data_IF_490699979738
#
_entry.id   IF_490699979738
#
_cell.length_a   1.000
_cell.length_b   1.000
_cell.length_c   1.000
_cell.angle_alpha   90.00
_cell.angle_beta   90.00
_cell.angle_gamma   90.00
#
_symmetry.space_group_name_H-M   'P 1'
#
loop_
_entity.id
_entity.type
_entity.pdbx_description
1 polymer ?
#
# COMPACT_ATOMS: atom_id res chain seq x y z
N UNK A 1 0.86 4.70 3.55
CA UNK A 1 0.19 5.31 2.62
C UNK A 1 -0.71 6.52 3.12
N UNK A 2 -1.78 6.48 3.77
CA UNK A 2 -2.31 7.49 4.20
C UNK A 2 -1.47 8.80 4.93
N UNK A 3 -0.38 8.50 5.72
CA UNK A 3 0.77 8.81 6.22
C UNK A 3 1.20 10.27 5.07
N UNK A 4 1.19 9.34 4.09
CA UNK A 4 2.26 10.48 3.00
C UNK A 4 1.35 10.77 1.80
N UNK A 5 0.32 10.46 2.63
CA UNK A 5 -1.28 11.23 1.15
C UNK A 5 -1.10 12.78 1.27
N UNK A 6 -1.77 13.30 0.31
CA UNK A 6 -2.14 15.24 0.01
C UNK A 6 -3.34 15.66 0.94
N UNK A 7 -4.04 14.33 1.06
CA UNK A 7 -5.04 14.53 1.97
C UNK A 7 -4.94 14.64 3.95
N UNK A 8 -3.66 14.06 3.83
CA UNK A 8 -3.25 13.76 5.41
C UNK A 8 -2.74 15.47 6.16
N UNK A 9 -3.52 15.59 7.53
CA UNK A 9 -2.99 16.17 8.39
C UNK A 9 -2.48 15.61 9.59
N UNK A 10 -1.95 16.46 10.36
CA UNK A 10 -1.16 16.18 12.05
C UNK A 10 -2.10 15.15 12.20
N UNK A 11 -3.45 15.13 12.69
CA UNK A 11 -4.26 14.27 13.45
C UNK A 11 -4.06 12.96 12.46
N UNK A 12 -4.06 12.90 11.26
CA UNK A 12 -4.21 11.92 10.35
C UNK A 12 -2.86 11.15 10.47
N UNK A 13 -1.63 11.88 10.67
CA UNK A 13 -0.62 11.16 10.60
C UNK A 13 -0.12 10.62 11.76
N UNK A 14 -0.57 11.17 12.78
CA UNK A 14 -0.68 10.84 14.28
C UNK A 14 -1.04 9.90 14.53
N UNK A 15 -2.15 9.33 14.22
CA UNK A 15 -2.76 8.12 14.17
C UNK A 15 -2.14 7.09 13.34
N UNK A 16 -1.91 7.36 11.95
CA UNK A 16 -1.29 6.55 10.75
C UNK A 16 0.24 6.09 11.50
N UNK A 17 0.73 6.73 12.24
CA UNK A 17 2.14 6.49 12.76
C UNK A 17 1.97 5.56 14.29
N UNK A 18 1.09 5.94 14.70
CA UNK A 18 0.98 5.13 16.08
C UNK A 18 0.22 3.42 15.77
N UNK A 19 -0.23 3.49 14.41
CA UNK A 19 -0.98 2.27 13.79
C UNK A 19 -0.31 1.91 13.71
N UNK A 20 1.04 2.14 12.79
CA UNK A 20 2.07 1.10 12.30
C UNK A 20 3.14 0.65 13.30
N UNK A 21 3.46 1.62 14.10
CA UNK A 21 3.94 0.99 15.35
C UNK A 21 3.42 -0.28 16.13
N UNK A 22 2.32 -0.23 16.48
CA UNK A 22 1.69 -0.94 16.96
C UNK A 22 1.21 -2.34 15.86
N UNK A 23 1.10 -1.97 14.22
CA UNK A 23 0.74 -3.32 13.65
C UNK A 23 2.11 -3.74 13.48
N UNK A 24 3.21 -3.16 13.25
CA UNK A 24 4.69 -3.72 13.06
C UNK A 24 5.47 -4.22 14.05
N UNK A 25 5.17 -3.92 15.48
CA UNK A 25 5.04 -4.55 16.85
C UNK A 25 4.64 -6.08 16.94
N UNK A 26 3.40 -6.09 16.40
CA UNK A 26 2.31 -7.12 16.58
C UNK A 26 2.96 -7.94 15.90
N UNK A 27 3.24 -8.29 14.39
CA UNK A 27 3.33 -8.82 13.09
C UNK A 27 4.90 -9.67 13.97
N UNK A 28 6.17 -8.25 14.17
CA UNK A 28 7.11 -8.88 13.95
C UNK A 28 7.29 -9.72 15.17
N UNK A 29 6.59 -9.59 16.57
CA UNK A 29 6.35 -10.38 17.63
C UNK A 29 5.49 -11.39 17.63
N UNK A 30 4.66 -11.75 16.99
CA UNK A 30 3.62 -12.64 17.05
C UNK A 30 2.52 -12.31 17.99
N UNK A 31 2.24 -11.13 18.56
CA UNK A 31 1.52 -10.37 19.55
C UNK A 31 0.11 -10.08 18.41
N UNK A 32 -0.39 -10.82 18.18
CA UNK A 32 -2.13 -10.99 17.01
C UNK A 32 -3.00 -10.02 17.75
N UNK A 33 -2.85 -10.00 19.30
CA UNK A 33 -3.35 -9.14 20.29
C UNK A 33 -3.94 -8.34 19.95
N UNK A 34 -2.97 -7.43 18.87
CA UNK A 34 -2.97 -6.00 19.07
C UNK A 34 -3.05 -5.61 18.08
N UNK A 35 -3.49 -6.66 16.83
CA UNK A 35 -3.95 -6.62 15.45
C UNK A 35 -5.60 -5.74 15.61
N UNK A 36 -5.95 -5.99 16.52
CA UNK A 36 -7.36 -5.45 16.69
C UNK A 36 -7.35 -3.79 16.63
N UNK A 37 -6.46 -3.29 17.53
CA UNK A 37 -6.49 -2.26 18.24
C UNK A 37 -5.30 -1.26 17.16
N UNK A 38 -4.75 -1.59 16.47
CA UNK A 38 -3.80 -0.92 15.76
C UNK A 38 -4.22 -1.06 14.12
N UNK A 39 -5.25 -1.92 13.72
CA UNK A 39 -5.95 -1.76 12.59
C UNK A 39 -7.35 -0.93 13.07
N UNK A 40 -8.16 -0.98 14.03
CA UNK A 40 -8.72 0.10 14.50
C UNK A 40 -8.36 1.93 14.29
N UNK A 41 -6.97 1.81 14.77
CA UNK A 41 -6.36 3.18 14.86
C UNK A 41 -6.04 3.43 13.56
N UNK A 42 -5.28 2.41 12.71
CA UNK A 42 -5.15 2.97 10.77
C UNK A 42 -6.71 3.28 10.34
N UNK A 43 -7.58 2.12 10.77
CA UNK A 43 -9.17 2.98 10.12
C UNK A 43 -9.72 4.23 10.41
N UNK A 44 -9.25 4.72 11.59
CA UNK A 44 -9.57 6.07 11.89
C UNK A 44 -8.50 6.82 10.64
N UNK A 45 -7.14 6.46 10.83
CA UNK A 45 -6.35 7.51 10.27
C UNK A 45 -7.03 7.68 9.25
N UNK A 46 -6.70 6.61 7.97
CA UNK A 46 -6.89 6.54 6.75
C UNK A 46 -8.25 7.08 6.19
N UNK A 47 -9.44 6.75 6.95
CA UNK A 47 -10.52 6.91 6.75
C UNK A 47 -11.04 8.24 6.58
N UNK A 48 -9.80 9.57 7.35
CA UNK A 48 -9.86 10.89 7.29
C UNK A 48 -8.80 11.49 6.01
N UNK A 49 -7.90 10.76 5.82
CA UNK A 49 -7.10 10.79 4.79
C UNK A 49 -7.24 10.38 3.10
N UNK A 50 -7.74 9.45 2.97
CA UNK A 50 -7.73 8.23 2.18
C UNK A 50 -6.15 7.51 1.83
N UNK A 51 -6.36 6.63 0.60
CA UNK A 51 -5.24 6.01 0.85
C UNK A 51 -4.36 5.81 -0.87
N UNK A 52 -3.42 5.92 -1.29
CA UNK A 52 -2.80 6.42 -2.15
C UNK A 52 -2.48 5.12 -3.54
N UNK A 53 -1.42 5.40 -4.24
CA UNK A 53 -0.72 4.73 -5.18
C UNK A 53 -1.07 2.89 -4.89
N UNK A 54 -0.64 2.81 -3.77
CA UNK A 54 -0.73 1.08 -3.54
C UNK A 54 -2.03 0.49 -3.71
N UNK A 55 -3.12 1.36 -3.56
CA UNK A 55 -4.33 1.12 -3.31
C UNK A 55 -4.93 1.34 -4.64
N UNK A 56 -4.48 2.30 -5.74
CA UNK A 56 -4.61 1.71 -6.69
C UNK A 56 -3.91 0.74 -7.92
N UNK A 57 -2.81 0.56 -7.60
CA UNK A 57 -2.42 -0.73 -8.37
C UNK A 57 -2.99 -2.33 -7.36
N UNK A 58 -3.34 -2.04 -6.67
CA UNK A 58 -3.93 -3.44 -5.66
C UNK A 58 -5.22 -3.77 -6.26
N UNK A 59 -6.25 -3.05 -6.72
CA UNK A 59 -7.15 -3.61 -7.56
C UNK A 59 -7.12 -4.24 -8.62
N UNK A 60 -6.49 -3.70 -9.48
CA UNK A 60 -5.85 -4.93 -10.53
C UNK A 60 -5.51 -6.21 -10.29
N UNK A 61 -4.86 -6.28 -9.49
CA UNK A 61 -4.50 -7.87 -8.74
C UNK A 61 -5.40 -8.85 -7.97
N UNK A 62 -6.68 -7.95 -7.31
CA UNK A 62 -7.05 -8.23 -6.81
C UNK A 62 -8.90 -8.10 -7.26
N UNK A 63 -9.06 -7.78 -8.45
CA UNK A 63 -9.73 -8.31 -9.42
C UNK A 63 -9.66 -9.73 -10.55
N UNK A 64 -8.40 -9.96 -10.25
CA UNK A 64 -8.05 -11.28 -10.60
C UNK A 64 -7.66 -12.38 -9.23
N UNK A 65 -8.93 -11.93 -8.60
CA UNK A 65 -9.37 -13.23 -7.30
C UNK A 65 -8.00 -12.89 -6.11
N UNK A 66 -6.92 -12.32 -6.21
CA UNK A 66 -5.96 -12.34 -4.94
C UNK A 66 -6.50 -11.41 -4.19
N UNK A 67 -6.23 -11.95 -2.78
CA UNK A 67 -6.74 -11.18 -1.93
C UNK A 67 -6.48 -9.52 -1.43
N UNK A 68 -7.00 -8.83 -1.33
CA UNK A 68 -6.76 -7.68 -1.05
C UNK A 68 -5.43 -7.35 -0.47
N UNK A 69 -5.58 -7.87 0.61
CA UNK A 69 -4.43 -7.59 1.99
C UNK A 69 -3.37 -8.31 1.25
N UNK A 70 -3.47 -9.49 0.59
CA UNK A 70 -2.15 -9.68 0.20
C UNK A 70 -1.47 -8.83 -0.92
N UNK A 71 -2.21 -8.21 -2.29
CA UNK A 71 -2.15 -7.83 -2.80
C UNK A 71 -1.38 -6.48 -2.68
N UNK A 72 -2.14 -5.59 -1.40
CA UNK A 72 -1.44 -4.51 -0.53
C UNK A 72 -0.18 -4.65 -0.27
N UNK A 73 0.42 -6.09 0.71
CA UNK A 73 1.62 -6.47 0.91
C UNK A 73 2.72 -5.79 -0.07
N UNK A 74 2.71 -6.06 -1.11
CA UNK A 74 3.62 -6.15 -2.54
C UNK A 74 3.59 -4.53 -3.08
N UNK A 75 2.02 -4.10 -3.81
CA UNK A 75 1.83 -2.80 -4.10
C UNK A 75 2.10 -1.80 -3.07
N UNK A 76 1.72 -1.74 -2.05
CA UNK A 76 1.86 -0.78 -0.78
C UNK A 76 3.42 -0.93 -0.84
N UNK A 77 4.20 -1.84 -0.96
CA UNK A 77 6.16 -1.59 -0.98
C UNK A 77 6.15 -1.03 -2.08
N UNK A 78 6.24 -1.16 -2.82
CA UNK A 78 6.09 -0.23 -4.64
C UNK A 78 5.94 0.90 -4.57
N UNK A 79 4.78 1.36 -4.03
CA UNK A 79 4.42 2.91 -3.62
C UNK A 79 5.26 3.58 -2.77
N UNK A 80 5.74 2.93 -1.55
CA UNK A 80 6.49 3.63 -0.34
C UNK A 80 8.01 3.63 -0.86
N UNK A 81 8.70 2.41 -1.68
CA UNK A 81 9.46 3.25 -2.68
C UNK A 81 9.70 4.05 -3.84
N UNK A 82 8.93 4.53 -4.20
CA UNK A 82 8.33 5.04 -5.16
C UNK A 82 8.38 6.48 -4.57
N UNK A 83 7.31 6.62 -4.03
CA UNK A 83 7.14 7.68 -2.69
C UNK A 83 8.17 8.15 -2.07
N UNK A 84 9.56 7.59 -2.09
CA UNK A 84 10.43 7.91 -0.89
C UNK A 84 10.01 7.66 0.37
N UNK A 85 8.89 6.76 0.70
CA UNK A 85 8.07 6.68 2.29
C UNK A 85 9.05 6.51 3.21
N UNK A 86 9.52 7.47 4.40
CA UNK A 86 10.04 7.03 5.71
C UNK A 86 9.57 5.58 6.19
N UNK A 87 8.54 4.91 5.90
CA UNK A 87 8.14 3.76 6.46
C UNK A 87 8.95 2.47 5.60
N UNK A 88 9.06 2.90 4.10
CA UNK A 88 9.94 1.82 3.11
C UNK A 88 10.49 0.56 4.03
N UNK A 89 11.24 1.04 4.60
CA UNK A 89 12.30 -0.36 4.77
C UNK A 89 11.62 -0.79 6.36
N UNK A 90 10.78 -0.27 7.53
CA UNK A 90 10.15 -0.88 8.11
C UNK A 90 9.17 -2.21 8.04
N UNK A 91 8.26 -1.50 6.53
CA UNK A 91 7.19 -2.32 5.78
C UNK A 91 7.67 -2.87 5.20
N UNK A 92 8.85 -3.24 4.61
CA UNK A 92 9.58 -4.33 3.90
C UNK A 92 9.75 -4.99 4.80
N UNK A 93 10.37 -5.08 5.88
CA UNK A 93 10.68 -6.09 7.25
C UNK A 93 9.13 -6.71 7.66
N UNK A 94 8.26 -6.27 7.42
CA UNK A 94 7.22 -6.18 8.00
C UNK A 94 6.63 -7.97 7.05
N UNK A 95 6.54 -6.76 5.25
CA UNK A 95 6.21 -7.99 4.15
C UNK A 95 7.27 -9.28 4.13
N UNK A 96 8.31 -9.04 4.53
CA UNK A 96 9.50 -10.45 4.64
C UNK A 96 9.03 -11.01 5.62
N UNK A 97 8.67 -10.73 6.93
CA UNK A 97 8.42 -11.68 8.11
C UNK A 97 6.93 -12.19 7.57
N UNK A 98 5.89 -11.64 7.08
CA UNK A 98 4.83 -12.67 6.39
C UNK A 98 4.74 -13.28 5.60
N UNK A 99 6.18 -13.47 4.71
CA UNK A 99 6.40 -14.38 3.97
C UNK A 99 5.22 -14.45 2.57
N UNK A 100 4.84 -13.83 2.60
CA UNK A 100 3.14 -13.96 1.35
C UNK A 100 4.28 -14.41 0.26
N UNK A 101 2.92 -15.69 -0.69
CA UNK A 101 3.59 -16.49 -1.65
C UNK A 101 3.31 -14.88 -3.00
N UNK A 102 4.08 -14.97 -3.50
CA UNK A 102 4.53 -13.67 -4.70
C UNK A 102 2.69 -13.72 -5.44
N UNK A 103 2.81 -12.11 -6.06
CA UNK A 103 1.57 -11.99 -6.88
C UNK A 103 1.96 -11.92 -8.50
N UNK A 104 0.92 -12.58 -9.36
CA UNK A 104 1.13 -12.37 -10.60
C UNK A 104 -0.21 -11.40 -10.98
N UNK A 105 0.21 -11.02 -12.25
CA UNK A 105 -0.66 -10.37 -12.97
C UNK A 105 -1.24 -11.15 -14.87
N UNK A 106 -2.37 -11.64 -14.60
CA UNK A 106 -2.46 -12.32 -15.40
C UNK A 106 -2.68 -11.16 -16.82
N UNK A 107 -3.55 -9.96 -16.49
CA UNK A 107 -4.02 -9.00 -17.61
C UNK A 107 -2.72 -8.45 -17.75
N UNK A 108 -2.70 -7.78 -19.15
CA UNK A 108 -1.64 -7.29 -20.43
C UNK A 108 -1.30 -6.00 -19.29
N UNK A 109 -0.14 -5.72 -19.19
CA UNK A 109 0.14 -4.67 -18.35
C UNK A 109 -0.31 -3.01 -18.60
N UNK A 110 0.12 -2.83 -19.77
CA UNK A 110 -0.65 -1.78 -20.26
C UNK A 110 -2.31 -1.67 -20.29
N UNK A 111 -3.09 -2.56 -20.32
CA UNK A 111 -4.49 -2.47 -20.48
C UNK A 111 -4.70 -2.36 -18.63
N UNK A 112 -3.99 -3.20 -17.66
CA UNK A 112 -3.89 -3.00 -16.63
C UNK A 112 -3.20 -1.26 -15.96
N UNK A 113 -2.37 -0.77 -16.13
CA UNK A 113 -1.91 0.95 -16.45
C UNK A 113 -2.93 1.69 -16.78
N UNK A 114 -4.18 1.72 -17.95
CA UNK A 114 -5.29 2.01 -18.55
C UNK A 114 -6.33 2.30 -17.35
N UNK A 115 -6.45 1.17 -16.61
CA UNK A 115 -7.51 0.70 -15.52
C UNK A 115 -6.73 1.48 -14.29
N UNK A 116 -5.99 1.60 -13.93
CA UNK A 116 -5.27 2.53 -12.59
C UNK A 116 -4.96 3.99 -13.11
N UNK A 117 -4.97 4.41 -14.43
CA UNK A 117 -5.16 5.78 -14.44
C UNK A 117 -6.13 6.20 -14.38
N UNK A 118 -7.91 5.21 -14.17
CA UNK A 118 -9.00 6.20 -13.78
C UNK A 118 -9.25 5.85 -12.77
N UNK A 119 -8.35 5.44 -11.70
CA UNK A 119 -8.67 5.64 -10.19
C UNK A 119 -7.64 6.96 -10.09
N UNK A 120 -8.52 8.46 -10.19
CA UNK A 120 -8.23 9.51 -9.64
C UNK A 120 -8.07 9.96 -8.14
N UNK A 121 -9.19 8.90 -7.45
CA UNK A 121 -9.27 9.10 -6.02
C UNK A 121 -7.94 8.89 -5.30
N UNK A 122 -6.93 8.04 -5.67
CA UNK A 122 -6.06 7.34 -5.14
C UNK A 122 -4.97 8.23 -5.77
N UNK A 123 -4.92 8.13 -6.83
CA UNK A 123 -3.41 9.08 -7.49
C UNK A 123 -3.64 10.05 -7.35
N UNK A 124 -4.62 11.07 -7.32
CA UNK A 124 -4.61 12.55 -7.29
C UNK A 124 -4.32 12.95 -5.97
N UNK A 125 -4.30 11.66 -5.07
CA UNK A 125 -3.95 11.93 -3.13
C UNK A 125 -2.60 11.45 -3.06
N UNK A 126 -2.02 10.96 -3.88
CA UNK A 126 -0.50 10.53 -3.85
C UNK A 126 0.13 12.00 -3.70
N UNK A 127 1.40 11.24 -2.86
CA UNK A 127 2.23 12.48 -2.78
C UNK A 127 2.64 12.89 -4.04
N UNK A 128 3.45 11.85 -4.78
CA UNK A 128 4.50 12.34 -6.20
C UNK A 128 3.13 12.02 -7.13
N UNK A 129 2.71 13.18 -8.41
CA UNK A 129 2.54 12.82 -9.29
C UNK A 129 3.25 11.36 -10.16
N UNK A 130 2.02 10.58 -10.71
CA UNK A 130 2.25 8.99 -11.07
C UNK A 130 2.06 9.35 -13.11
N UNK A 131 2.98 8.28 -13.75
CA UNK A 131 2.56 8.12 -15.06
C UNK A 131 2.19 7.22 -15.48
N UNK A 132 1.96 7.31 -16.53
CA UNK A 132 1.69 5.73 -17.03
C UNK A 132 2.91 4.43 -17.23
N UNK A 133 3.85 5.14 -17.12
CA UNK A 133 5.12 4.47 -17.37
C UNK A 133 5.76 4.00 -16.23
N UNK A 134 5.58 5.26 -15.64
CA UNK A 134 5.76 4.33 -14.16
C UNK A 134 5.04 3.28 -13.56
N UNK A 135 3.67 3.36 -13.62
CA UNK A 135 2.37 2.77 -13.65
C UNK A 135 3.28 0.98 -14.16
N UNK A 136 3.64 1.29 -15.39
CA UNK A 136 3.96 0.03 -16.06
C UNK A 136 5.30 -0.14 -15.23
N UNK A 137 6.29 -0.05 -15.01
CA UNK A 137 7.43 -0.39 -14.27
C UNK A 137 7.24 -1.07 -12.55
N UNK A 138 6.10 -0.29 -11.97
CA UNK A 138 5.99 -0.56 -10.47
C UNK A 138 5.52 -2.05 -10.72
N UNK A 139 4.69 -2.09 -12.07
CA UNK A 139 3.45 -3.56 -11.94
C UNK A 139 4.91 -4.85 -12.45
N UNK A 140 5.44 -4.31 -13.91
CA UNK A 140 6.63 -5.02 -14.12
C UNK A 140 7.89 -5.99 -12.86
N UNK A 141 8.01 -4.90 -12.09
CA UNK A 141 9.08 -4.83 -10.87
C UNK A 141 7.88 -6.05 -9.80
N UNK A 142 6.35 -5.68 -9.35
CA UNK A 142 5.64 -6.55 -8.62
C UNK A 142 5.81 -8.01 -9.18
N UNK A 143 6.09 -8.23 -10.49
CA UNK A 143 5.89 -9.60 -11.23
C UNK A 143 7.36 -10.42 -11.00
N UNK A 144 8.31 -9.27 -11.32
CA UNK A 144 9.59 -9.78 -11.06
C UNK A 144 10.56 -10.56 -10.14
N UNK A 145 9.94 -10.06 -9.26
CA UNK A 145 10.47 -10.05 -7.69
C UNK A 145 9.46 -11.05 -6.79
#
# INVERSE_FOLDING_TARGET
>A
EAYDSKLGNPYTKFLCNTAFDILEYAILNDKFEKLALGSLICGLGFGNSSTTLGHALSYVYSNEGIAHGHALSFTTLAAHKFNDSIFYKRFENIVKKLNFKKISLNLDVNLASELILKDKKHLDNNPKPVTKNEIINLLKENISN
#
